data_IF_956629552088
#
_entry.id   IF_956629552088
#
_cell.length_a   1.000
_cell.length_b   1.000
_cell.length_c   1.000
_cell.angle_alpha   90.00
_cell.angle_beta   90.00
_cell.angle_gamma   90.00
#
_symmetry.space_group_name_H-M   'P 1'
#
loop_
_entity.id
_entity.type
_entity.pdbx_description
1 polymer ?
#
# COMPACT_ATOMS: atom_id res chain seq x y z
N UNK A 1 -32.35 48.88 -8.46
CA UNK A 1 -30.88 48.60 -8.74
C UNK A 1 -30.18 49.19 -9.10
N UNK A 2 -29.35 50.04 -8.18
CA UNK A 2 -27.64 50.52 -8.08
C UNK A 2 -27.16 49.80 -6.77
N UNK A 3 -28.20 49.75 -5.37
CA UNK A 3 -27.39 49.33 -4.31
C UNK A 3 -27.13 47.37 -4.51
N UNK A 4 -27.76 47.00 -5.52
CA UNK A 4 -27.43 45.61 -5.55
C UNK A 4 -26.00 44.87 -6.32
N UNK A 5 -25.62 45.53 -7.46
CA UNK A 5 -24.39 45.52 -7.73
C UNK A 5 -22.90 46.16 -6.72
N UNK A 6 -23.37 46.96 -6.15
CA UNK A 6 -22.45 47.44 -5.18
C UNK A 6 -22.13 46.33 -3.91
N UNK A 7 -23.23 45.77 -3.65
CA UNK A 7 -23.03 44.24 -2.92
C UNK A 7 -21.90 43.13 -3.28
N UNK A 8 -22.81 43.09 -4.46
CA UNK A 8 -21.81 41.81 -5.39
C UNK A 8 -20.14 42.31 -5.40
N UNK A 9 -20.43 43.11 -5.59
CA UNK A 9 -18.76 43.45 -5.81
C UNK A 9 -17.89 43.66 -4.50
N UNK A 10 -18.55 43.87 -3.65
CA UNK A 10 -17.79 43.90 -1.97
C UNK A 10 -17.82 42.50 -1.44
N UNK A 11 -18.73 41.84 -2.23
CA UNK A 11 -18.90 40.42 -1.70
C UNK A 11 -17.61 39.69 -2.73
N UNK A 12 -17.56 39.88 -3.85
CA UNK A 12 -16.41 39.32 -4.95
C UNK A 12 -15.02 39.69 -4.45
N UNK A 13 -15.05 41.26 -3.96
CA UNK A 13 -13.49 41.57 -3.23
C UNK A 13 -13.37 40.90 -2.20
N UNK A 14 -14.13 40.64 -1.45
CA UNK A 14 -13.49 39.97 0.21
C UNK A 14 -12.77 38.25 0.28
N UNK A 15 -13.77 37.75 -1.01
CA UNK A 15 -13.17 36.65 -1.17
C UNK A 15 -11.91 36.14 -2.03
N UNK A 16 -11.90 37.46 -2.80
CA UNK A 16 -9.97 37.34 -3.50
C UNK A 16 -9.10 37.66 -2.03
N UNK A 17 -9.25 38.46 -1.71
CA UNK A 17 -8.55 39.02 -0.44
C UNK A 17 -8.30 37.71 0.16
N UNK A 18 -9.18 37.51 0.78
CA UNK A 18 -8.65 35.74 1.63
C UNK A 18 -8.09 34.22 1.25
N UNK A 19 -8.08 34.50 -0.42
CA UNK A 19 -7.70 33.91 -0.69
C UNK A 19 -5.90 33.76 -1.05
N UNK A 20 -5.91 35.18 -1.52
CA UNK A 20 -4.26 35.59 -1.52
C UNK A 20 -3.43 36.03 0.09
N UNK A 21 -4.17 35.64 1.03
CA UNK A 21 -3.83 35.32 2.57
C UNK A 21 -3.16 33.91 2.75
N UNK A 22 -3.72 32.87 2.14
CA UNK A 22 -3.62 31.60 2.24
C UNK A 22 -2.58 31.13 2.08
N UNK A 23 -1.64 31.51 0.45
CA UNK A 23 -0.61 31.59 -0.22
C UNK A 23 0.79 32.06 0.55
N UNK A 24 0.34 33.18 1.31
CA UNK A 24 1.37 33.56 2.12
C UNK A 24 1.47 33.09 3.67
N UNK A 25 0.54 32.49 4.30
CA UNK A 25 0.54 32.04 5.73
C UNK A 25 0.71 30.48 5.00
N UNK A 26 1.19 29.73 4.07
CA UNK A 26 1.53 28.32 3.89
C UNK A 26 3.17 27.88 4.43
N UNK A 27 4.42 29.17 4.48
CA UNK A 27 5.11 28.99 5.32
C UNK A 27 5.30 28.46 6.74
N UNK A 28 4.54 29.37 7.38
CA UNK A 28 3.94 29.26 8.51
C UNK A 28 3.38 27.88 8.85
N UNK A 29 2.33 27.69 7.77
CA UNK A 29 1.64 26.41 8.47
C UNK A 29 2.32 25.25 8.27
N UNK A 30 3.26 25.06 7.20
CA UNK A 30 4.06 24.08 7.47
C UNK A 30 5.23 23.84 8.18
N UNK A 31 5.74 25.19 8.62
CA UNK A 31 6.66 24.96 10.19
C UNK A 31 5.62 24.80 11.50
N UNK A 32 4.96 24.61 11.06
CA UNK A 32 3.53 24.33 12.69
C UNK A 32 2.99 23.10 12.17
N UNK A 33 3.19 22.53 11.32
CA UNK A 33 3.10 21.12 11.51
C UNK A 33 1.39 20.44 10.89
N UNK A 34 1.00 21.97 11.05
CA UNK A 34 -0.02 21.88 10.24
C UNK A 34 -0.48 21.83 9.10
N UNK A 35 0.18 21.52 8.04
CA UNK A 35 0.06 20.80 6.76
C UNK A 35 0.26 19.30 6.40
N UNK A 36 -1.06 18.61 5.86
CA UNK A 36 -1.10 17.15 6.06
C UNK A 36 0.30 17.28 5.06
N UNK A 37 1.44 16.65 5.95
CA UNK A 37 2.54 15.58 5.09
C UNK A 37 1.40 14.68 3.70
N UNK A 38 2.07 15.54 2.39
CA UNK A 38 1.60 14.61 1.58
C UNK A 38 1.55 13.42 1.65
N UNK A 39 0.43 12.39 1.91
CA UNK A 39 0.71 11.26 2.16
C UNK A 39 1.97 10.59 1.89
N UNK A 40 2.60 10.23 2.64
CA UNK A 40 4.41 9.81 2.54
C UNK A 40 3.63 8.31 1.41
N UNK A 41 5.28 8.35 0.35
CA UNK A 41 5.30 6.86 -0.66
C UNK A 41 5.18 5.94 0.05
N UNK A 42 4.55 4.92 -0.28
CA UNK A 42 4.55 3.84 0.44
C UNK A 42 5.27 3.15 0.99
N UNK A 43 4.58 2.93 2.20
CA UNK A 43 6.23 2.40 3.16
C UNK A 43 7.13 0.60 2.47
N UNK A 44 8.16 0.88 1.94
CA UNK A 44 8.55 -0.64 1.56
C UNK A 44 9.12 -1.83 2.61
N UNK A 45 7.92 -2.66 2.48
CA UNK A 45 7.42 -3.93 3.62
C UNK A 45 8.65 -5.07 3.00
N UNK A 46 10.09 -4.92 3.63
CA UNK A 46 11.19 -6.27 2.99
C UNK A 46 10.44 -7.53 3.36
N UNK A 47 10.63 -8.42 2.64
CA UNK A 47 9.56 -9.64 2.48
C UNK A 47 10.61 -11.14 1.99
N UNK A 48 10.61 -12.26 2.89
CA UNK A 48 11.13 -13.67 2.16
C UNK A 48 9.95 -14.82 1.88
N UNK A 49 10.31 -15.39 1.25
CA UNK A 49 8.97 -17.00 0.87
C UNK A 49 9.77 -18.07 1.41
N UNK A 50 9.64 -18.74 2.52
CA UNK A 50 9.30 -19.85 3.21
C UNK A 50 9.02 -20.83 2.49
N UNK A 51 9.22 -21.82 1.89
CA UNK A 51 8.19 -23.25 1.75
C UNK A 51 8.40 -24.37 2.40
N UNK A 52 6.96 -24.35 3.11
CA UNK A 52 7.18 -24.98 4.23
C UNK A 52 6.03 -26.73 3.65
N UNK A 53 6.25 -26.96 2.92
CA UNK A 53 5.33 -28.59 2.26
C UNK A 53 5.78 -29.31 2.96
N UNK A 54 5.37 -29.95 3.98
CA UNK A 54 6.07 -31.09 4.77
C UNK A 54 5.22 -32.48 3.69
N UNK A 55 4.23 -32.49 3.07
CA UNK A 55 3.28 -33.53 2.15
C UNK A 55 4.52 -33.25 0.91
N UNK A 56 5.51 -34.71 0.78
CA UNK A 56 6.54 -35.05 -0.48
C UNK A 56 5.23 -35.17 -1.73
N UNK A 57 4.09 -35.95 -1.05
CA UNK A 57 3.01 -35.97 -2.71
C UNK A 57 2.60 -34.69 -2.79
N UNK A 58 2.21 -33.61 -2.47
CA UNK A 58 1.84 -32.48 -2.58
C UNK A 58 3.13 -31.45 -3.20
N UNK A 59 4.41 -31.47 -2.66
CA UNK A 59 5.25 -30.88 -2.86
C UNK A 59 5.69 -31.50 -4.43
N UNK A 60 6.15 -32.62 -4.83
CA UNK A 60 6.17 -33.36 -6.04
C UNK A 60 4.94 -32.66 -6.96
N UNK A 61 3.60 -32.92 -6.77
CA UNK A 61 2.57 -32.28 -7.55
C UNK A 61 2.17 -31.14 -7.62
N UNK A 62 3.29 -30.06 -6.94
CA UNK A 62 3.05 -28.41 -6.64
C UNK A 62 4.33 -27.94 -7.21
N UNK A 63 4.88 -27.81 -8.36
CA UNK A 63 5.72 -27.14 -8.38
C UNK A 63 5.56 -25.09 -8.04
N UNK A 64 6.75 -25.35 -6.81
CA UNK A 64 6.62 -23.93 -6.12
C UNK A 64 6.40 -22.85 -7.48
N UNK A 65 5.76 -22.29 -7.81
CA UNK A 65 5.44 -21.01 -8.92
C UNK A 65 5.57 -19.40 -8.14
N UNK A 66 7.42 -19.54 -7.91
CA UNK A 66 7.22 -18.22 -6.71
C UNK A 66 7.11 -16.58 -7.46
N UNK A 67 7.06 -16.75 -8.76
CA UNK A 67 6.59 -15.57 -9.60
C UNK A 67 4.72 -15.13 -9.17
N UNK A 68 4.45 -15.95 -9.65
CA UNK A 68 2.72 -15.83 -9.24
C UNK A 68 2.73 -15.53 -7.90
N UNK A 69 3.58 -16.43 -6.44
CA UNK A 69 3.66 -15.89 -5.21
C UNK A 69 3.37 -14.19 -4.97
N UNK A 70 4.36 -14.04 -5.32
CA UNK A 70 5.31 -12.57 -5.20
C UNK A 70 4.70 -12.11 -5.79
N UNK A 71 3.77 -12.41 -7.05
CA UNK A 71 2.53 -11.52 -7.21
C UNK A 71 1.36 -11.27 -6.54
N UNK A 72 0.97 -11.92 -5.41
CA UNK A 72 0.09 -12.25 -5.05
C UNK A 72 0.16 -11.04 -3.64
N UNK A 73 1.88 -11.90 -3.15
CA UNK A 73 2.14 -10.92 -1.91
C UNK A 73 2.24 -9.18 -2.13
N UNK A 74 2.61 -9.19 -3.26
CA UNK A 74 2.96 -7.64 -3.67
C UNK A 74 1.53 -6.91 -4.19
N UNK A 75 0.61 -7.60 -4.54
CA UNK A 75 -0.65 -7.46 -4.39
C UNK A 75 -1.47 -6.96 -3.44
N UNK A 76 -1.21 -7.58 -2.37
CA UNK A 76 -1.93 -7.80 -1.04
C UNK A 76 -1.22 -6.47 -0.08
N UNK A 77 0.05 -6.52 -0.15
CA UNK A 77 0.84 -5.52 0.22
C UNK A 77 0.44 -4.13 -0.08
N UNK A 78 -0.07 -3.98 -1.57
CA UNK A 78 -0.46 -2.72 -2.49
C UNK A 78 -1.72 -2.32 -1.52
N UNK A 79 -2.70 -3.02 -1.43
CA UNK A 79 -3.45 -3.16 -1.15
C UNK A 79 -3.63 -2.42 0.53
N UNK A 80 -2.66 -2.12 0.90
CA UNK A 80 -2.93 -2.24 2.53
C UNK A 80 -1.73 -0.35 2.46
N UNK A 81 -1.27 -0.45 1.29
CA UNK A 81 -0.25 1.17 1.34
C UNK A 81 1.11 0.48 0.75
N UNK A 82 1.75 -0.56 0.87
CA UNK A 82 2.76 -0.66 1.14
C UNK A 82 4.01 -1.20 -0.28
N UNK A 83 4.29 -1.14 -0.69
CA UNK A 83 5.64 -1.61 -1.42
C UNK A 83 6.24 -2.94 -0.89
N UNK A 84 6.24 -4.25 -1.71
CA UNK A 84 6.70 -5.10 -1.56
C UNK A 84 8.32 -5.05 -1.77
N UNK A 85 9.02 -5.85 -1.23
CA UNK A 85 10.45 -5.72 -1.77
C UNK A 85 11.20 -6.94 -1.55
N UNK A 86 11.40 -7.94 -2.53
CA UNK A 86 11.37 -9.01 -2.19
C UNK A 86 13.02 -9.71 -1.93
N UNK A 87 13.27 -10.44 -1.14
CA UNK A 87 14.77 -10.94 -1.05
C UNK A 87 14.66 -12.21 -0.25
N UNK A 88 15.10 -13.12 -0.90
CA UNK A 88 15.46 -14.55 -0.35
C UNK A 88 16.32 -15.01 0.90
N UNK A 89 17.23 -13.96 0.96
CA UNK A 89 17.84 -14.18 2.60
C UNK A 89 18.28 -13.14 3.24
N UNK A 90 16.55 -12.52 3.06
CA UNK A 90 16.48 -11.38 4.20
C UNK A 90 16.11 -12.04 5.83
N UNK A 91 16.16 -11.99 6.85
CA UNK A 91 16.04 -12.45 8.06
C UNK A 91 16.05 -10.97 9.29
N UNK A 92 15.57 -10.86 9.68
CA UNK A 92 15.08 -10.05 11.58
C UNK A 92 14.07 -9.89 11.61
N UNK A 93 14.01 -9.13 12.48
CA UNK A 93 12.15 -9.11 13.50
C UNK A 93 12.04 -7.63 12.22
N UNK A 94 12.43 -6.80 11.58
CA UNK A 94 11.40 -6.63 10.46
C UNK A 94 10.97 -6.87 8.99
N UNK A 95 11.63 -7.89 8.82
CA UNK A 95 11.42 -9.06 7.93
C UNK A 95 10.10 -9.05 7.98
N UNK A 96 9.31 -9.41 7.05
CA UNK A 96 8.07 -10.37 6.65
C UNK A 96 8.30 -11.50 6.41
N UNK A 97 8.67 -12.81 7.47
CA UNK A 97 8.52 -13.45 6.48
C UNK A 97 6.58 -14.35 5.94
N UNK A 98 6.89 -14.99 4.38
CA UNK A 98 5.81 -15.62 4.26
C UNK A 98 6.27 -16.80 3.85
N UNK A 99 5.11 -17.62 4.87
CA UNK A 99 4.98 -19.48 4.56
C UNK A 99 4.14 -19.75 3.50
N UNK A 100 4.40 -20.20 2.53
CA UNK A 100 4.20 -20.88 1.00
C UNK A 100 3.58 -22.50 1.61
N UNK A 101 2.54 -23.00 1.56
CA UNK A 101 2.48 -24.68 1.98
C UNK A 101 1.59 -24.65 0.42
N UNK A 102 1.96 -25.68 0.39
CA UNK A 102 1.43 -26.81 -1.33
C UNK A 102 0.04 -27.38 -0.79
N UNK A 103 -0.76 -27.15 -1.21
CA UNK A 103 -2.03 -28.07 -0.95
C UNK A 103 -2.99 -28.72 -2.31
N UNK A 104 -2.95 -29.69 -2.05
CA UNK A 104 -3.53 -30.36 -3.21
C UNK A 104 -4.95 -30.38 -3.55
N UNK A 105 -5.61 -29.48 -3.89
CA UNK A 105 -7.67 -29.60 -4.07
C UNK A 105 -8.06 -30.56 -4.70
N UNK A 106 -9.03 -31.42 -4.10
CA UNK A 106 -9.32 -32.59 -5.14
C UNK A 106 -8.72 -33.74 -6.03
N UNK A 107 -9.93 -34.54 -5.98
CA UNK A 107 -9.21 -35.59 -7.16
C UNK A 107 -8.62 -35.55 -8.44
N UNK A 108 -8.41 -34.07 -9.09
CA UNK A 108 -8.02 -33.39 -10.22
C UNK A 108 -6.72 -32.79 -9.55
N UNK A 109 -6.81 -32.87 -8.74
CA UNK A 109 -4.99 -32.33 -8.11
C UNK A 109 -4.83 -30.95 -8.64
N UNK A 110 -5.73 -30.16 -8.44
CA UNK A 110 -5.57 -28.81 -8.70
C UNK A 110 -4.71 -28.20 -7.37
N UNK A 111 -2.77 -27.77 -7.95
CA UNK A 111 -2.46 -27.54 -6.88
C UNK A 111 -3.01 -25.86 -6.79
N UNK A 112 -2.48 -25.65 -5.24
CA UNK A 112 -2.99 -24.46 -4.84
C UNK A 112 -2.03 -24.18 -3.35
N UNK A 113 -1.41 -22.89 -3.72
CA UNK A 113 -0.57 -22.58 -2.69
C UNK A 113 -1.01 -21.53 -1.80
N UNK A 114 -1.02 -22.02 -0.05
CA UNK A 114 -1.65 -21.43 0.72
C UNK A 114 -0.46 -20.40 1.16
N UNK A 115 -0.62 -19.18 1.74
CA UNK A 115 -0.05 -18.27 1.93
C UNK A 115 -0.24 -18.04 4.03
N UNK A 116 0.54 -17.86 4.23
CA UNK A 116 0.80 -17.28 5.95
C UNK A 116 1.64 -16.39 6.21
N UNK A 117 1.27 -15.01 6.66
CA UNK A 117 -0.05 -14.84 6.87
C UNK A 117 -0.70 -14.75 5.21
N UNK A 118 -2.04 -14.57 5.22
CA UNK A 118 -3.06 -14.60 4.24
C UNK A 118 -2.85 -13.09 3.61
N UNK A 119 -3.00 -13.38 2.28
CA UNK A 119 -2.86 -11.35 1.59
C UNK A 119 -4.07 -11.77 0.50
#
# INVERSE_FOLDING_TARGET
MKADIARAALALTATLVLSAGAVQAAPWLKAQGYWPQTLSEPADQLYTILNLTEDVSAFVACPLDENGLRTRIENGLAVRGARGVYSPIAEGPEVLTIEAVAVLENENRTCLWQLSPAY
#
